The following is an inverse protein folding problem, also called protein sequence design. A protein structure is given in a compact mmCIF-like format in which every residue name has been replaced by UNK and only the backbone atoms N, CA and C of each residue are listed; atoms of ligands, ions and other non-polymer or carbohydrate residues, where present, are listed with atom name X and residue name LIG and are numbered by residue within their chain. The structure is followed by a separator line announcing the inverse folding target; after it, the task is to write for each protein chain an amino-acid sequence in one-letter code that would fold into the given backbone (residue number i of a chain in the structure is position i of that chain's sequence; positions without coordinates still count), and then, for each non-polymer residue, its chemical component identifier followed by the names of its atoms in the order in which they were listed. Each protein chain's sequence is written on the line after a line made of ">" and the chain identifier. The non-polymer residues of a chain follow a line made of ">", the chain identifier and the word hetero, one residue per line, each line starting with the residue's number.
data_IF_222682640141
#
_entry.id   IF_222682640141
#
_cell.length_a   1.000
_cell.length_b   1.000
_cell.length_c   1.000
_cell.angle_alpha   90.00
_cell.angle_beta   90.00
_cell.angle_gamma   90.00
#
_symmetry.space_group_name_H-M   'P 1'
#
loop_
_entity.id
_entity.type
_entity.pdbx_description
1 polymer ?
#
# COMPACT_ATOMS: atom_id res chain seq x y z
N UNK A 1 -53.07 -34.74 55.28
CA UNK A 1 -53.58 -33.12 55.41
C UNK A 1 -52.84 -32.44 55.22
N UNK A 2 -51.63 -32.89 55.17
CA UNK A 2 -50.38 -31.86 54.50
C UNK A 2 -49.93 -31.67 53.16
N UNK A 3 -50.09 -33.07 52.76
CA UNK A 3 -49.62 -32.79 51.29
C UNK A 3 -50.90 -32.26 50.25
N UNK A 4 -52.26 -33.03 50.63
CA UNK A 4 -53.12 -32.27 49.59
C UNK A 4 -52.97 -30.81 49.34
N UNK A 5 -52.68 -30.05 50.33
CA UNK A 5 -52.49 -28.89 50.56
C UNK A 5 -51.45 -28.21 49.78
N UNK A 6 -50.34 -29.07 49.86
CA UNK A 6 -49.06 -28.50 48.90
C UNK A 6 -49.70 -28.97 47.26
N UNK A 7 -50.14 -30.15 46.71
CA UNK A 7 -50.63 -30.18 45.57
C UNK A 7 -51.32 -29.32 44.96
N UNK A 8 -52.74 -28.86 45.70
CA UNK A 8 -53.44 -27.66 45.76
C UNK A 8 -52.79 -26.48 45.16
N UNK A 9 -51.67 -25.80 46.00
CA UNK A 9 -50.95 -24.67 45.81
C UNK A 9 -49.70 -25.03 44.39
N UNK A 10 -49.60 -26.16 44.28
CA UNK A 10 -48.85 -26.65 43.07
C UNK A 10 -49.70 -26.22 41.22
N UNK A 11 -51.25 -26.91 41.56
CA UNK A 11 -51.84 -26.99 40.63
C UNK A 11 -52.34 -25.19 40.73
N UNK A 12 -52.74 -24.67 41.33
CA UNK A 12 -52.80 -22.95 41.26
C UNK A 12 -51.84 -22.27 40.83
N UNK A 13 -50.58 -22.61 40.97
CA UNK A 13 -49.62 -21.97 40.16
C UNK A 13 -49.13 -22.16 38.66
N UNK A 14 -48.84 -23.22 38.71
CA UNK A 14 -49.14 -23.81 37.66
C UNK A 14 -50.70 -23.11 36.16
N UNK A 15 -52.06 -23.21 36.80
CA UNK A 15 -53.22 -22.58 36.26
C UNK A 15 -52.80 -21.09 36.11
N UNK A 16 -51.53 -19.87 37.06
CA UNK A 16 -51.81 -18.85 37.52
C UNK A 16 -50.40 -18.56 35.90
N UNK A 17 -49.87 -19.43 35.57
CA UNK A 17 -48.72 -19.44 34.37
C UNK A 17 -49.16 -19.77 33.34
N UNK A 18 -49.80 -20.65 33.07
CA UNK A 18 -50.33 -20.58 31.71
C UNK A 18 -51.60 -19.58 31.51
N UNK A 19 -52.07 -19.26 32.57
CA UNK A 19 -52.86 -17.78 32.02
C UNK A 19 -51.80 -16.73 31.79
N UNK A 20 -51.14 -16.29 32.39
CA UNK A 20 -50.22 -15.40 31.99
C UNK A 20 -49.04 -15.85 30.65
N UNK A 21 -48.95 -16.88 30.00
CA UNK A 21 -48.25 -16.93 28.85
C UNK A 21 -49.33 -16.64 27.55
N UNK A 22 -50.71 -17.11 27.61
CA UNK A 22 -51.77 -16.92 26.89
C UNK A 22 -51.79 -15.32 26.76
N UNK A 23 -51.56 -14.48 27.92
CA UNK A 23 -51.78 -13.16 27.94
C UNK A 23 -50.50 -12.49 26.91
N UNK A 24 -49.19 -13.08 27.21
CA UNK A 24 -48.32 -12.47 26.25
C UNK A 24 -47.77 -12.65 24.54
N UNK A 25 -49.00 -13.82 24.50
CA UNK A 25 -48.71 -14.74 23.13
C UNK A 25 -49.74 -14.02 22.62
N UNK A 26 -51.32 -13.47 23.07
CA UNK A 26 -51.99 -12.31 22.62
C UNK A 26 -51.28 -11.40 22.56
N UNK A 27 -50.36 -10.47 23.12
CA UNK A 27 -50.27 -9.49 23.46
C UNK A 27 -48.86 -9.63 22.01
N UNK A 28 -47.88 -10.32 21.75
CA UNK A 28 -46.85 -10.71 20.90
C UNK A 28 -47.78 -10.92 19.25
N UNK A 29 -48.93 -11.63 19.12
CA UNK A 29 -49.50 -11.65 17.96
C UNK A 29 -50.22 -10.55 17.64
N UNK A 30 -50.87 -9.44 18.65
CA UNK A 30 -51.71 -8.48 18.50
C UNK A 30 -50.51 -7.18 17.67
N UNK A 31 -49.29 -7.74 18.21
CA UNK A 31 -47.90 -6.55 18.12
C UNK A 31 -47.14 -6.62 16.77
N UNK A 32 -47.94 -7.51 15.66
CA UNK A 32 -47.44 -7.53 14.10
C UNK A 32 -48.40 -6.52 13.66
N UNK A 33 -47.53 -5.09 13.04
CA UNK A 33 -48.08 -4.47 11.60
C UNK A 33 -47.21 -5.69 11.02
N UNK A 34 -47.59 -6.60 9.65
CA UNK A 34 -47.46 -5.99 8.55
C UNK A 34 -46.89 -4.96 7.49
N UNK A 35 -46.33 -4.49 7.37
CA UNK A 35 -45.42 -3.72 6.45
C UNK A 35 -43.77 -3.80 6.16
N UNK A 36 -43.57 -2.80 4.48
CA UNK A 36 -42.46 -3.73 3.98
C UNK A 36 -41.20 -3.64 3.70
N UNK A 37 -40.18 -4.07 3.56
CA UNK A 37 -38.96 -3.55 3.06
C UNK A 37 -38.97 -2.12 2.97
N UNK A 38 -37.52 -1.33 3.58
CA UNK A 38 -37.15 -0.84 2.84
C UNK A 38 -35.60 -0.62 3.72
N UNK A 39 -34.61 -0.62 3.14
CA UNK A 39 -33.30 -0.68 3.65
C UNK A 39 -32.74 0.81 3.65
N UNK A 40 -32.31 1.25 4.96
CA UNK A 40 -31.25 1.86 5.18
C UNK A 40 -30.29 1.99 6.58
N UNK A 41 -28.94 1.79 6.66
CA UNK A 41 -28.58 1.48 7.65
C UNK A 41 -28.00 3.02 8.37
N UNK A 42 -29.08 3.19 9.21
CA UNK A 42 -28.72 4.28 10.13
C UNK A 42 -27.18 3.67 11.24
N UNK A 43 -25.95 3.96 11.07
CA UNK A 43 -25.01 3.20 12.22
C UNK A 43 -25.47 2.85 13.86
N UNK A 44 -25.83 2.87 14.06
CA UNK A 44 -25.76 2.41 15.99
C UNK A 44 -24.30 2.44 16.60
N UNK A 45 -23.94 3.28 16.83
CA UNK A 45 -22.60 3.23 17.31
C UNK A 45 -22.48 2.63 18.75
N UNK A 46 -22.05 1.21 18.90
CA UNK A 46 -21.98 0.62 20.24
C UNK A 46 -20.51 0.68 20.64
N UNK A 47 -20.63 2.36 21.54
CA UNK A 47 -19.90 1.96 22.68
C UNK A 47 -20.42 1.46 23.93
N UNK A 48 -19.73 0.14 23.59
CA UNK A 48 -19.29 -0.12 25.55
C UNK A 48 -17.73 -1.48 25.27
N UNK A 49 -16.87 -0.35 25.84
CA UNK A 49 -15.92 -1.18 26.86
C UNK A 49 -16.29 -2.64 27.16
N UNK A 50 -15.77 -3.53 27.16
CA UNK A 50 -15.04 -4.46 27.06
C UNK A 50 -13.60 -4.61 26.39
N UNK A 51 -13.11 -3.71 27.10
CA UNK A 51 -11.50 -3.73 26.71
C UNK A 51 -10.60 -4.55 26.72
N UNK A 52 -10.60 -5.76 26.02
CA UNK A 52 -9.86 -6.80 26.79
C UNK A 52 -8.59 -6.40 25.95
N UNK A 53 -7.70 -6.07 26.68
CA UNK A 53 -6.03 -5.74 26.77
C UNK A 53 -6.06 -6.65 27.57
N UNK A 54 -6.25 -7.93 27.87
CA UNK A 54 -5.68 -8.88 28.65
C UNK A 54 -5.96 -10.10 27.59
N UNK A 55 -6.39 -10.29 26.25
CA UNK A 55 -6.23 -11.12 25.61
C UNK A 55 -5.07 -10.70 24.31
N UNK A 56 -4.25 -9.20 25.06
CA UNK A 56 -2.63 -9.51 24.29
C UNK A 56 -2.30 -10.48 24.35
N UNK A 57 -2.21 -11.81 23.75
CA UNK A 57 -1.59 -13.02 24.25
C UNK A 57 -0.45 -12.48 23.04
N UNK A 58 0.88 -12.26 24.34
CA UNK A 58 2.42 -12.05 23.51
C UNK A 58 2.73 -12.92 22.47
N UNK A 59 2.32 -13.86 21.85
CA UNK A 59 2.66 -14.90 21.35
C UNK A 59 2.92 -14.76 19.49
N UNK A 60 2.25 -13.35 19.39
CA UNK A 60 2.05 -13.32 17.71
C UNK A 60 3.05 -11.36 17.71
N UNK A 61 2.90 -10.53 18.45
CA UNK A 61 3.37 -9.40 18.46
C UNK A 61 4.68 -9.00 18.48
N UNK A 62 5.36 -10.20 19.26
CA UNK A 62 6.78 -10.41 19.37
C UNK A 62 7.54 -10.70 18.24
N UNK A 63 6.98 -11.77 17.92
CA UNK A 63 7.68 -11.96 16.29
C UNK A 63 7.47 -11.28 14.97
N UNK A 64 6.27 -10.18 15.19
CA UNK A 64 6.58 -9.10 14.16
C UNK A 64 7.10 -8.16 14.41
N UNK A 65 7.39 -7.61 15.34
CA UNK A 65 8.55 -6.58 15.86
C UNK A 65 9.74 -6.94 15.66
N UNK A 66 10.17 -8.42 16.40
CA UNK A 66 11.58 -8.71 16.37
C UNK A 66 11.70 -8.72 14.57
N UNK A 67 10.85 -9.16 13.66
CA UNK A 67 11.35 -9.55 12.09
C UNK A 67 11.24 -7.40 11.54
N UNK A 68 10.85 -6.41 12.75
CA UNK A 68 10.77 -5.27 12.00
C UNK A 68 12.30 -4.70 12.50
N UNK A 69 12.56 -4.84 13.64
CA UNK A 69 13.83 -4.67 14.22
C UNK A 69 15.07 -5.15 13.59
N UNK A 70 14.91 -6.56 13.27
CA UNK A 70 16.12 -7.25 12.43
C UNK A 70 16.19 -6.89 10.66
N UNK A 71 14.93 -6.50 10.60
CA UNK A 71 14.88 -5.70 9.20
C UNK A 71 15.62 -4.14 9.29
N UNK A 72 15.02 -3.70 10.15
CA UNK A 72 15.53 -2.58 10.41
C UNK A 72 17.37 -2.25 10.28
N UNK A 73 17.84 -3.19 11.42
CA UNK A 73 19.07 -3.62 11.57
C UNK A 73 19.74 -3.91 10.14
N UNK A 74 19.49 -5.03 9.52
CA UNK A 74 19.74 -5.41 7.93
C UNK A 74 20.23 -4.23 7.51
N UNK A 75 19.10 -3.33 7.48
CA UNK A 75 19.02 -2.11 6.26
C UNK A 75 20.16 -1.01 7.07
N UNK A 76 20.38 -0.71 7.87
CA UNK A 76 21.30 0.21 8.77
C UNK A 76 22.63 -0.43 8.80
N UNK A 77 22.71 -1.59 8.65
CA UNK A 77 24.13 -2.73 8.58
C UNK A 77 24.43 -2.52 7.23
N UNK A 78 23.20 -2.90 6.22
CA UNK A 78 23.78 -2.34 4.72
C UNK A 78 24.19 -0.74 4.56
N UNK A 79 23.70 0.45 4.60
CA UNK A 79 23.94 1.58 4.94
C UNK A 79 25.38 2.45 5.23
N UNK A 80 25.54 1.18 6.91
CA UNK A 80 27.00 1.46 7.59
C UNK A 80 27.96 0.85 6.72
N UNK A 81 27.90 -0.51 5.99
CA UNK A 81 28.97 -0.90 4.90
C UNK A 81 28.99 0.16 3.55
N UNK A 82 28.08 0.70 3.30
CA UNK A 82 28.32 1.84 2.19
C UNK A 82 29.00 3.16 2.73
N UNK A 83 28.72 3.39 4.09
CA UNK A 83 29.51 4.81 4.40
C UNK A 83 30.87 4.77 4.69
N UNK A 84 31.73 3.03 5.48
CA UNK A 84 32.66 2.75 5.59
C UNK A 84 33.33 2.38 3.89
N UNK A 85 32.91 2.53 3.27
CA UNK A 85 33.50 1.71 1.60
C UNK A 85 33.83 0.55 2.11
N UNK A 86 33.09 -0.27 2.94
CA UNK A 86 33.35 -1.99 2.70
C UNK A 86 33.00 -2.35 1.13
N UNK A 87 32.37 -1.55 0.89
CA UNK A 87 31.80 -2.52 -0.53
C UNK A 87 31.68 -1.23 -1.58
N UNK A 88 32.68 -1.20 -2.61
CA UNK A 88 32.81 0.33 -3.30
C UNK A 88 32.49 0.11 -4.66
N UNK A 89 32.17 1.05 -5.72
CA UNK A 89 31.33 1.19 -7.02
C UNK A 89 30.04 -0.13 -7.14
N UNK A 90 30.56 -1.07 -8.13
CA UNK A 90 29.46 -1.82 -8.10
C UNK A 90 28.90 -2.94 -7.63
N UNK A 91 29.92 -2.64 -6.35
CA UNK A 91 29.06 -4.05 -5.09
C UNK A 91 27.99 -3.11 -4.54
N UNK A 92 27.86 -2.04 -4.94
CA UNK A 92 26.58 -1.56 -3.49
C UNK A 92 25.52 -1.51 -4.21
N UNK A 93 25.43 -1.40 -5.50
CA UNK A 93 23.95 -1.27 -6.67
C UNK A 93 23.46 -2.92 -6.39
N UNK A 94 24.56 -4.21 -6.47
CA UNK A 94 23.94 -5.25 -6.33
C UNK A 94 23.95 -5.56 -5.11
N UNK A 95 24.18 -5.40 -3.89
CA UNK A 95 23.71 -5.38 -2.35
C UNK A 95 22.23 -5.03 -2.52
N UNK A 96 22.02 -3.40 -2.98
CA UNK A 96 20.71 -3.26 -2.89
C UNK A 96 19.90 -3.70 -3.53
N UNK A 97 20.05 -4.27 -4.72
CA UNK A 97 18.99 -4.81 -5.58
C UNK A 97 18.94 -6.68 -5.09
N UNK A 98 19.96 -7.35 -3.97
CA UNK A 98 19.58 -8.88 -3.60
C UNK A 98 18.69 -8.27 -2.15
N UNK A 99 18.97 -7.40 -1.54
CA UNK A 99 18.27 -6.59 -0.48
C UNK A 99 16.85 -6.89 -0.81
N UNK A 100 16.63 -5.38 -2.16
CA UNK A 100 15.03 -5.51 -2.96
C UNK A 100 14.81 -6.72 -3.28
N UNK A 101 15.25 -7.83 -4.01
CA UNK A 101 14.81 -9.14 -4.13
C UNK A 101 14.18 -10.01 -2.95
N UNK A 102 15.21 -10.47 -1.79
CA UNK A 102 14.93 -11.02 -0.66
C UNK A 102 13.72 -10.29 -0.38
N UNK A 103 13.23 -9.11 0.04
CA UNK A 103 12.37 -8.39 0.65
C UNK A 103 11.09 -8.40 -0.09
N UNK A 104 11.14 -8.93 -1.54
CA UNK A 104 10.16 -8.80 -2.68
C UNK A 104 9.86 -10.72 -2.28
N UNK A 105 10.45 -11.34 -1.92
CA UNK A 105 9.80 -13.00 -1.52
C UNK A 105 9.69 -13.05 0.12
N UNK A 106 10.20 -11.91 0.74
CA UNK A 106 9.74 -12.75 2.18
C UNK A 106 8.21 -11.64 2.38
N UNK A 107 7.99 -10.59 1.20
CA UNK A 107 6.79 -9.48 0.99
C UNK A 107 5.61 -10.44 0.75
N UNK A 108 6.02 -11.38 -0.24
CA UNK A 108 4.94 -12.29 -1.36
C UNK A 108 4.46 -13.68 -0.04
N UNK A 109 5.36 -14.08 0.18
CA UNK A 109 5.42 -14.80 1.92
C UNK A 109 4.47 -14.58 2.85
N UNK A 110 4.53 -13.46 3.43
CA UNK A 110 4.10 -13.05 4.09
C UNK A 110 2.84 -12.66 3.79
N UNK A 111 2.50 -12.26 2.83
CA UNK A 111 1.14 -11.95 2.32
C UNK A 111 0.31 -12.99 2.34
N UNK A 112 1.06 -13.97 1.53
CA UNK A 112 0.21 -15.34 1.80
C UNK A 112 -0.33 -15.39 3.40
N UNK A 113 0.44 -15.51 4.24
CA UNK A 113 0.15 -15.95 5.60
C UNK A 113 -0.59 -14.70 6.29
N UNK A 114 -1.50 -14.31 5.49
CA UNK A 114 -2.49 -13.46 6.36
C UNK A 114 -2.26 -11.74 6.54
N UNK A 115 -1.36 -11.34 6.32
CA UNK A 115 -0.63 -10.38 7.31
C UNK A 115 -0.87 -9.70 6.05
N UNK A 116 -2.18 -9.04 5.48
CA UNK A 116 -1.74 -7.91 4.26
C UNK A 116 -1.27 -6.48 4.59
N UNK A 117 -1.34 -5.88 5.51
CA UNK A 117 -0.80 -4.72 5.53
C UNK A 117 0.54 -4.35 6.19
N UNK A 118 1.34 -5.74 6.62
CA UNK A 118 2.75 -5.56 6.89
C UNK A 118 3.41 -5.93 5.25
N UNK A 119 2.63 -6.85 4.80
CA UNK A 119 3.24 -7.11 3.01
C UNK A 119 3.41 -6.11 2.03
N UNK A 120 2.28 -5.70 2.43
CA UNK A 120 1.87 -4.30 0.99
C UNK A 120 3.25 -3.39 1.53
N UNK A 121 3.18 -3.00 3.05
CA UNK A 121 4.67 -2.06 3.64
C UNK A 121 6.37 -2.63 3.37
N UNK A 122 6.26 -3.80 3.03
CA UNK A 122 7.50 -4.31 2.71
C UNK A 122 7.81 -4.30 0.93
N UNK A 123 6.72 -4.52 0.67
CA UNK A 123 6.80 -4.87 -1.13
C UNK A 123 7.05 -3.30 -1.37
N UNK A 124 6.43 -2.54 -0.39
CA UNK A 124 6.81 -0.85 -0.77
C UNK A 124 7.98 -0.90 -1.02
N UNK A 125 8.93 -1.25 0.17
CA UNK A 125 10.33 -0.93 0.32
C UNK A 125 11.06 -1.95 -0.17
N UNK A 126 10.85 -3.22 -0.30
CA UNK A 126 11.36 -4.03 -1.75
C UNK A 126 11.46 -2.92 -2.71
N UNK A 127 10.55 -2.62 -3.61
CA UNK A 127 10.14 -1.99 -4.76
C UNK A 127 11.45 -0.52 -4.20
N UNK A 128 11.53 0.44 -3.66
CA UNK A 128 12.34 1.80 -2.92
C UNK A 128 14.07 1.17 -3.29
N UNK A 129 14.00 -0.42 -2.90
CA UNK A 129 15.24 -0.68 -2.66
C UNK A 129 15.83 -1.22 -4.32
N UNK A 130 14.78 -1.48 -5.07
CA UNK A 130 15.12 -2.51 -6.45
C UNK A 130 15.75 -0.74 -7.35
N UNK A 131 14.53 0.32 -7.15
CA UNK A 131 14.68 1.29 -7.63
C UNK A 131 15.74 2.16 -7.37
N UNK A 132 16.41 2.46 -6.26
CA UNK A 132 17.64 2.86 -5.83
C UNK A 132 18.61 2.20 -6.19
N UNK A 133 18.69 0.82 -6.27
CA UNK A 133 19.85 0.00 -7.04
C UNK A 133 19.85 0.45 -8.23
N UNK A 134 18.88 0.39 -8.95
CA UNK A 134 18.95 1.05 -10.42
C UNK A 134 19.75 2.20 -10.69
N UNK A 135 19.20 3.17 -9.81
CA UNK A 135 19.85 4.73 -9.36
C UNK A 135 21.35 4.10 -9.49
N UNK A 136 21.91 4.01 -8.18
CA UNK A 136 23.58 3.77 -8.18
C UNK A 136 23.85 2.51 -9.09
N UNK A 137 23.17 1.83 -10.01
CA UNK A 137 23.86 1.49 -11.09
C UNK A 137 23.93 2.48 -12.21
N UNK A 138 23.25 3.11 -12.17
CA UNK A 138 23.53 4.28 -13.65
C UNK A 138 24.54 5.01 -13.10
N UNK A 139 24.87 5.62 -12.09
CA UNK A 139 26.34 6.01 -11.85
C UNK A 139 27.45 5.73 -11.41
N UNK A 140 27.29 4.77 -10.43
CA UNK A 140 28.62 4.21 -9.57
C UNK A 140 29.11 2.99 -11.18
N UNK A 141 28.29 2.37 -11.48
CA UNK A 141 28.87 1.49 -12.56
C UNK A 141 29.19 1.97 -13.71
N UNK A 142 30.36 1.84 -14.56
CA UNK A 142 30.91 2.37 -15.73
C UNK A 142 30.27 1.98 -17.22
N UNK A 143 29.62 0.14 -17.33
CA UNK A 143 29.35 -0.26 -18.16
C UNK A 143 27.81 0.86 -17.95
N UNK A 144 27.04 0.65 -17.06
CA UNK A 144 25.57 1.10 -16.70
C UNK A 144 25.59 2.59 -17.82
N UNK A 145 24.71 3.12 -18.66
CA UNK A 145 24.39 4.38 -19.36
C UNK A 145 23.12 5.15 -18.30
N UNK A 146 23.19 6.26 -18.47
CA UNK A 146 22.09 6.83 -17.86
C UNK A 146 20.68 6.22 -19.01
N UNK A 147 20.82 5.93 -20.05
CA UNK A 147 19.79 4.62 -21.05
C UNK A 147 19.09 3.64 -20.30
N UNK A 148 20.23 2.91 -19.16
CA UNK A 148 19.82 1.94 -18.15
C UNK A 148 18.63 2.32 -17.08
N UNK A 149 19.07 3.29 -16.84
CA UNK A 149 17.91 3.92 -16.08
C UNK A 149 16.00 3.68 -16.53
N UNK A 150 16.29 4.05 -17.59
CA UNK A 150 14.71 4.36 -18.01
C UNK A 150 14.52 3.12 -18.49
N UNK A 151 15.58 2.05 -18.99
CA UNK A 151 14.96 0.64 -19.34
C UNK A 151 14.62 -0.16 -17.90
N UNK A 152 15.35 -0.10 -16.99
CA UNK A 152 15.25 -1.15 -15.63
C UNK A 152 14.31 -0.11 -15.15
N UNK A 153 13.94 0.69 -14.64
CA UNK A 153 12.50 1.50 -14.44
C UNK A 153 11.29 0.73 -15.32
N UNK A 154 11.39 1.19 -16.67
CA UNK A 154 9.97 0.22 -17.20
C UNK A 154 10.29 -1.03 -17.00
N UNK A 155 11.27 -2.13 -17.22
CA UNK A 155 11.03 -3.14 -16.30
C UNK A 155 10.41 -4.02 -15.23
N UNK A 156 11.07 -3.00 -14.22
CA UNK A 156 10.35 -3.38 -13.12
C UNK A 156 9.00 -2.85 -13.17
N UNK A 157 8.73 -1.69 -13.39
CA UNK A 157 6.84 -1.67 -13.62
C UNK A 157 6.23 -3.05 -14.62
N UNK A 158 6.79 -3.00 -15.55
CA UNK A 158 6.29 -4.29 -16.09
C UNK A 158 5.84 -5.50 -15.31
N UNK A 159 7.48 -5.61 -14.54
CA UNK A 159 7.45 -6.89 -13.68
C UNK A 159 5.73 -6.56 -12.71
N UNK A 160 5.97 -5.39 -11.97
CA UNK A 160 5.10 -5.43 -11.05
C UNK A 160 3.29 -5.47 -11.80
N UNK A 161 3.52 -5.25 -12.57
CA UNK A 161 1.76 -4.86 -13.74
C UNK A 161 1.88 -6.63 -13.83
N UNK A 162 2.41 -7.56 -14.13
CA UNK A 162 2.52 -8.73 -14.98
C UNK A 162 2.13 -9.40 -13.42
N UNK A 163 3.31 -9.16 -12.62
CA UNK A 163 2.23 -9.76 -10.86
C UNK A 163 1.37 -9.85 -10.39
N UNK A 164 0.70 -8.31 -10.66
CA UNK A 164 -0.27 -8.12 -10.52
C UNK A 164 -1.40 -8.95 -11.36
N UNK A 165 -1.25 -9.02 -12.27
CA UNK A 165 -2.13 -9.54 -13.50
C UNK A 165 -2.32 -11.26 -12.62
N UNK A 166 -1.07 -12.07 -12.87
CA UNK A 166 -0.70 -13.40 -11.83
C UNK A 166 -1.82 -13.96 -10.53
N UNK A 167 -1.12 -12.28 -9.48
CA UNK A 167 -1.82 -12.80 -8.29
C UNK A 167 -3.47 -12.13 -7.99
N UNK A 168 -3.95 -11.67 -9.65
CA UNK A 168 -5.33 -10.90 -9.71
C UNK A 168 -5.62 -9.80 -9.13
N UNK A 169 -4.52 -9.34 -8.52
CA UNK A 169 -4.50 -8.26 -7.23
C UNK A 169 -4.04 -6.78 -7.57
N UNK A 170 -4.71 -5.69 -7.10
CA UNK A 170 -4.63 -4.37 -7.47
C UNK A 170 -3.42 -3.58 -6.82
N UNK A 171 -2.94 -4.36 -5.91
CA UNK A 171 -1.63 -3.82 -5.13
C UNK A 171 -0.22 -3.58 -6.10
N UNK A 172 0.15 -4.73 -6.01
CA UNK A 172 1.34 -4.63 -6.57
C UNK A 172 1.60 -3.69 -7.89
N UNK A 173 0.49 -3.46 -9.01
CA UNK A 173 0.89 -2.50 -9.33
C UNK A 173 0.51 -0.75 -9.17
N UNK A 174 -0.26 -0.77 -7.91
CA UNK A 174 -0.03 0.60 -7.29
C UNK A 174 0.92 1.24 -6.25
N UNK A 175 2.28 0.03 -5.69
CA UNK A 175 3.05 0.05 -4.80
C UNK A 175 4.41 0.23 -6.15
N UNK A 176 4.26 -0.57 -7.42
CA UNK A 176 4.84 -0.54 -8.43
C UNK A 176 5.20 1.59 -8.84
N UNK A 177 4.02 1.83 -9.25
CA UNK A 177 3.97 3.75 -9.49
C UNK A 177 4.16 4.07 -8.35
N UNK A 178 4.12 3.97 -6.97
CA UNK A 178 4.38 4.73 -5.61
C UNK A 178 6.22 4.70 -6.03
N UNK A 179 6.08 3.59 -5.68
CA UNK A 179 8.11 3.22 -6.05
C UNK A 179 8.28 4.17 -7.11
N UNK A 180 7.98 4.47 -8.20
CA UNK A 180 8.44 4.98 -9.41
C UNK A 180 8.54 6.41 -9.31
N UNK A 181 7.63 6.41 -8.01
CA UNK A 181 6.99 8.64 -8.12
C UNK A 181 8.37 8.85 -6.92
N UNK A 182 8.61 7.84 -6.14
CA UNK A 182 9.97 8.06 -5.54
C UNK A 182 10.98 8.36 -5.48
N UNK A 183 11.43 7.31 -6.89
CA UNK A 183 12.37 7.16 -7.49
C UNK A 183 13.29 8.75 -7.92
N UNK A 184 12.54 9.90 -8.45
CA UNK A 184 13.31 10.96 -8.92
C UNK A 184 13.81 11.81 -7.89
N UNK A 185 12.95 12.21 -6.74
CA UNK A 185 13.50 12.44 -5.18
C UNK A 185 15.02 12.62 -5.31
N UNK A 186 15.69 10.90 -5.89
CA UNK A 186 17.49 11.11 -5.77
C UNK A 186 17.77 11.10 -6.98
N UNK A 187 17.40 11.38 -7.78
CA UNK A 187 17.77 11.41 -9.42
C UNK A 187 18.81 13.03 -9.74
N UNK A 188 17.20 13.48 -9.40
CA UNK A 188 17.79 15.00 -9.53
C UNK A 188 19.07 15.90 -9.65
N UNK A 189 19.55 15.53 -8.76
CA UNK A 189 20.92 16.57 -8.19
C UNK A 189 21.96 16.27 -9.83
N UNK A 190 21.66 14.78 -9.91
CA UNK A 190 22.93 14.00 -10.72
C UNK A 190 22.37 14.17 -12.38
N UNK A 191 21.48 14.40 -12.69
CA UNK A 191 20.88 14.29 -13.93
C UNK A 191 20.26 15.47 -14.21
N UNK A 192 20.58 16.41 -13.58
CA UNK A 192 20.38 18.06 -13.87
C UNK A 192 20.87 18.78 -15.18
N UNK A 193 19.55 19.16 -16.03
CA UNK A 193 20.20 19.03 -17.67
C UNK A 193 19.54 17.87 -18.75
N UNK A 194 19.92 17.08 -18.20
CA UNK A 194 19.68 15.69 -19.44
C UNK A 194 18.52 15.48 -19.65
N UNK A 195 17.79 14.81 -21.06
CA UNK A 195 16.62 15.22 -21.54
C UNK A 195 16.40 13.27 -21.46
N UNK A 196 17.40 12.73 -20.56
CA UNK A 196 16.99 11.24 -20.09
C UNK A 196 16.06 11.36 -18.46
N UNK A 197 16.23 12.22 -18.15
CA UNK A 197 15.12 12.48 -17.16
C UNK A 197 13.72 12.89 -17.59
N UNK A 198 13.48 13.59 -18.45
CA UNK A 198 12.09 13.98 -19.13
C UNK A 198 11.78 12.15 -19.60
N UNK A 199 12.71 11.65 -20.10
CA UNK A 199 11.70 10.66 -20.76
C UNK A 199 11.47 9.18 -19.85
N UNK A 200 12.33 9.25 -18.64
CA UNK A 200 11.72 8.61 -17.47
C UNK A 200 10.16 9.22 -17.14
N UNK A 201 10.10 10.91 -16.91
CA UNK A 201 9.04 11.26 -16.50
C UNK A 201 7.99 10.67 -17.27
N UNK A 202 7.67 10.54 -18.61
CA UNK A 202 6.89 10.91 -19.72
C UNK A 202 6.43 9.20 -19.43
N UNK A 203 7.58 7.54 -19.20
CA UNK A 203 7.45 6.89 -18.85
C UNK A 203 6.56 6.23 -17.83
N UNK A 204 6.78 6.90 -17.12
CA UNK A 204 6.11 6.50 -15.71
C UNK A 204 4.91 7.53 -15.61
N UNK A 205 4.56 8.34 -16.65
CA UNK A 205 3.01 9.01 -16.68
C UNK A 205 2.48 7.93 -17.14
N UNK A 206 2.93 7.43 -18.47
CA UNK A 206 2.43 6.85 -19.94
C UNK A 206 1.61 5.24 -19.40
N UNK A 207 3.13 4.62 -17.89
CA UNK A 207 2.44 3.45 -17.35
C UNK A 207 1.26 3.70 -16.35
N UNK A 208 1.30 4.70 -15.60
CA UNK A 208 0.27 4.94 -14.64
C UNK A 208 -1.26 5.36 -15.69
N UNK A 209 -1.25 5.99 -16.59
CA UNK A 209 -1.96 6.29 -17.48
C UNK A 209 -2.59 5.04 -18.14
N UNK A 210 -1.80 3.95 -18.55
CA UNK A 210 -2.47 2.72 -19.09
C UNK A 210 -2.60 2.00 -17.79
N UNK A 211 -2.64 1.60 -16.69
CA UNK A 211 -2.92 1.72 -15.43
C UNK A 211 -4.37 1.81 -15.03
N UNK A 212 -4.72 3.40 -15.31
CA UNK A 212 -5.76 3.99 -15.18
C UNK A 212 -7.26 3.61 -16.03
N UNK A 213 -6.48 2.84 -17.29
CA UNK A 213 -7.69 2.67 -18.29
C UNK A 213 -8.22 1.11 -17.50
N UNK A 214 -7.22 0.94 -17.44
CA UNK A 214 -7.69 -1.31 -17.06
C UNK A 214 -8.76 -1.19 -15.96
N UNK A 215 -8.70 -0.42 -14.66
CA UNK A 215 -9.62 -0.68 -14.16
C UNK A 215 -9.94 0.74 -12.82
N UNK A 216 -10.80 1.35 -13.73
CA UNK A 216 -11.01 2.40 -13.03
C UNK A 216 -10.12 3.47 -12.17
N UNK A 217 -8.56 3.21 -12.43
CA UNK A 217 -8.06 4.25 -11.44
C UNK A 217 -7.82 5.40 -11.15
N UNK A 218 -8.66 6.05 -11.90
CA UNK A 218 -8.23 7.45 -12.10
C UNK A 218 -7.58 8.55 -10.98
N UNK A 219 -8.01 7.84 -9.86
CA UNK A 219 -7.61 8.59 -8.72
C UNK A 219 -6.04 8.60 -8.50
N UNK A 220 -5.52 7.05 -9.01
CA UNK A 220 -4.13 6.76 -8.35
C UNK A 220 -3.23 7.85 -9.74
N UNK A 221 -3.81 7.88 -11.01
CA UNK A 221 -3.36 8.63 -12.35
C UNK A 221 -3.71 9.74 -12.26
N UNK A 222 -4.64 11.03 -11.51
CA UNK A 222 -3.98 12.05 -11.29
C UNK A 222 -3.30 12.65 -9.91
N UNK A 223 -3.05 11.56 -8.82
CA UNK A 223 -2.00 11.93 -7.92
C UNK A 223 -0.85 11.84 -8.47
N UNK A 224 -0.27 10.78 -9.36
CA UNK A 224 0.98 10.75 -10.41
C UNK A 224 1.17 11.69 -10.79
N UNK A 225 0.21 12.33 -11.85
CA UNK A 225 0.36 13.54 -11.91
C UNK A 225 0.93 15.11 -11.69
N UNK A 226 0.08 14.73 -10.61
CA UNK A 226 0.10 16.01 -9.95
C UNK A 226 2.00 16.14 -9.16
N UNK A 227 1.87 14.93 -8.61
CA UNK A 227 3.33 14.43 -7.53
C UNK A 227 4.46 14.74 -9.33
N UNK A 228 4.75 14.38 -10.05
CA UNK A 228 5.36 14.75 -11.51
C UNK A 228 4.71 16.30 -11.75
N UNK A 229 3.66 17.18 -11.80
CA UNK A 229 3.84 18.70 -12.06
C UNK A 229 4.81 19.01 -11.20
N UNK A 230 4.61 18.47 -10.04
CA UNK A 230 5.67 19.25 -8.48
C UNK A 230 6.76 19.34 -8.45
N UNK A 231 7.41 17.97 -9.21
CA UNK A 231 8.45 17.87 -9.38
C UNK A 231 9.06 18.53 -10.55
N UNK A 232 8.62 18.60 -11.88
CA UNK A 232 8.71 19.41 -13.14
C UNK A 232 9.01 20.93 -12.68
N UNK A 233 8.03 21.38 -11.80
CA UNK A 233 7.99 22.82 -11.08
C UNK A 233 9.37 22.88 -10.15
N UNK A 234 10.00 22.19 -9.22
CA UNK A 234 10.87 22.23 -8.59
C UNK A 234 12.38 21.80 -9.59
N UNK A 235 12.44 21.05 -10.41
CA UNK A 235 13.29 21.13 -11.80
C UNK A 235 13.43 22.30 -12.15
N UNK A 236 12.01 23.17 -12.95
CA UNK A 236 12.55 24.34 -13.76
C UNK A 236 12.77 25.54 -12.33
N UNK A 237 12.71 25.47 -11.26
CA UNK A 237 13.08 26.38 -10.39
C UNK A 237 15.00 26.28 -10.10
N UNK A 238 15.15 25.03 -10.05
CA UNK A 238 16.28 24.63 -10.11
C UNK A 238 17.28 25.21 -11.63
N UNK A 239 16.63 24.68 -12.50
CA UNK A 239 17.38 24.79 -14.05
C UNK A 239 17.36 26.17 -14.13
N UNK A 240 16.04 27.13 -14.19
CA UNK A 240 15.88 28.86 -14.81
C UNK A 240 17.43 29.26 -13.78
N UNK A 241 18.58 28.45 -13.34
CA UNK A 241 20.01 29.20 -12.91
C UNK A 241 21.14 28.82 -13.83
N UNK A 242 20.26 28.06 -15.04
CA UNK A 242 21.53 27.41 -15.90
C UNK A 242 20.68 27.39 -17.47
N UNK A 243 21.44 28.24 -18.72
CA UNK A 243 21.24 28.81 -19.75
C UNK A 243 20.83 27.29 -20.70
N UNK A 244 21.66 26.60 -20.51
CA UNK A 244 21.99 25.47 -21.44
C UNK A 244 20.75 24.33 -21.49
N UNK A 245 19.59 24.87 -20.41
CA UNK A 245 18.09 23.63 -20.35
C UNK A 245 17.10 23.91 -20.63
N UNK A 246 16.71 25.22 -21.84
CA UNK A 246 15.96 26.10 -21.85
C UNK A 246 14.99 24.98 -22.68
N UNK A 247 15.70 24.39 -23.31
CA UNK A 247 14.83 23.42 -25.06
C UNK A 247 14.29 22.21 -24.08
N UNK A 248 14.71 21.63 -22.63
CA UNK A 248 14.23 20.93 -21.67
C UNK A 248 12.80 21.22 -21.14
N UNK A 249 12.42 22.51 -21.12
CA UNK A 249 11.59 23.01 -19.82
C UNK A 249 10.38 23.10 -21.28
N UNK A 250 10.45 23.18 -22.30
CA UNK A 250 9.72 22.85 -23.32
C UNK A 250 9.08 22.32 -23.36
N UNK A 251 9.68 21.08 -23.77
CA UNK A 251 9.48 19.45 -23.78
C UNK A 251 8.18 19.38 -22.68
N UNK A 252 9.29 19.98 -21.50
CA UNK A 252 8.57 19.05 -20.18
C UNK A 252 6.82 19.79 -20.04
N UNK A 253 6.91 21.08 -20.33
CA UNK A 253 5.74 21.93 -20.17
C UNK A 253 4.46 22.10 -21.39
N UNK A 254 5.07 20.48 -22.29
CA UNK A 254 4.18 20.06 -23.50
C UNK A 254 3.23 18.44 -22.37
N UNK A 255 4.48 17.84 -21.86
CA UNK A 255 3.79 16.70 -21.20
C UNK A 255 2.99 16.77 -20.15
N UNK A 256 3.15 17.81 -19.23
CA UNK A 256 2.51 17.96 -18.42
C UNK A 256 0.71 18.35 -18.83
N UNK A 257 0.66 18.63 -20.36
CA UNK A 257 -1.06 19.15 -20.42
C UNK A 257 -1.76 18.18 -21.13
N UNK A 258 -0.40 16.57 -21.29
CA UNK A 258 -1.29 15.40 -21.90
C UNK A 258 -1.78 14.54 -20.71
N UNK A 259 -2.09 14.76 -19.36
CA UNK A 259 -2.80 14.00 -19.01
C UNK A 259 -4.04 14.70 -18.38
N UNK A 260 -4.55 15.81 -18.95
CA UNK A 260 -5.69 16.56 -18.38
C UNK A 260 -6.95 16.12 -18.98
N UNK A 261 -6.78 15.11 -20.03
CA UNK A 261 -7.80 14.54 -20.82
C UNK A 261 -8.17 12.88 -20.78
#
# INVERSE_FOLDING_TARGET
>A
MSFDKTIDKIEQSISSLEKRIGKLEDIVLSKVPNQPQTEEPFQEINIQEKISIESFSGDSQLGWLGIIISLIGCFFFVRYSFQQNWITGAGQPIVLALLGLILFAISDTIRIKNYYKFGAILALLSLIFLFMAVYWSSIKVPITSHRFLVYASLGILFFCFFWGVIRKTSLWPKLGVTGACILPIFVIKDFIGTHWLTIYFLVVIITSFGLSLWKNWATMSGVTTLVTHLFILMFIRETNLNPQAATTNCILWMMTVFPAF
#
